data_IF_344776063169
#
_entry.id   IF_344776063169
#
_cell.length_a   1.000
_cell.length_b   1.000
_cell.length_c   1.000
_cell.angle_alpha   90.00
_cell.angle_beta   90.00
_cell.angle_gamma   90.00
#
_symmetry.space_group_name_H-M   'P 1'
#
loop_
_entity.id
_entity.type
_entity.pdbx_description
1 polymer ?
#
# COMPACT_ATOMS: atom_id res chain seq x y z
N UNK A 1 -29.32 21.28 4.05
CA UNK A 1 -27.54 20.50 3.86
C UNK A 1 -27.86 19.68 3.33
N UNK A 2 -27.54 19.39 1.65
CA UNK A 2 -27.33 18.42 0.43
C UNK A 2 -26.46 17.15 1.28
N UNK A 3 -26.91 16.01 1.65
CA UNK A 3 -26.40 14.78 1.29
C UNK A 3 -25.36 14.60 0.52
N UNK A 4 -24.28 14.16 0.36
CA UNK A 4 -23.02 13.63 -0.29
C UNK A 4 -23.35 12.31 -0.37
N UNK A 5 -23.21 12.12 -1.72
CA UNK A 5 -23.39 10.47 -2.00
C UNK A 5 -22.37 9.72 -1.63
N UNK A 6 -22.55 8.25 -1.26
CA UNK A 6 -21.82 7.13 -1.19
C UNK A 6 -21.07 7.18 -2.06
N UNK A 7 -21.17 6.97 -3.62
CA UNK A 7 -19.82 7.05 -4.52
C UNK A 7 -19.12 8.12 -4.71
N UNK A 8 -19.37 9.48 -4.21
CA UNK A 8 -19.09 10.41 -4.34
C UNK A 8 -18.03 11.05 -3.28
N UNK A 9 -18.48 10.09 -2.03
CA UNK A 9 -17.50 9.56 -0.89
C UNK A 9 -16.43 8.57 -1.32
N UNK A 10 -16.74 7.55 -1.93
CA UNK A 10 -15.69 7.05 -2.73
C UNK A 10 -15.14 7.45 -3.72
N UNK A 11 -15.53 8.37 -4.49
CA UNK A 11 -14.63 9.19 -5.59
C UNK A 11 -13.80 9.98 -4.74
N UNK A 12 -14.01 10.68 -3.64
CA UNK A 12 -13.08 10.98 -2.92
C UNK A 12 -12.01 10.51 -1.97
N UNK A 13 -12.51 9.20 -1.68
CA UNK A 13 -11.09 8.28 -1.36
C UNK A 13 -10.54 7.92 -1.95
N UNK A 14 -10.62 7.55 -3.72
CA UNK A 14 -9.70 7.17 -4.73
C UNK A 14 -8.34 7.89 -4.88
N UNK A 15 -8.37 9.17 -4.07
CA UNK A 15 -7.15 10.41 -4.12
C UNK A 15 -7.25 10.24 -2.22
N UNK A 16 -6.57 9.49 -2.27
CA UNK A 16 -5.94 9.31 -0.63
C UNK A 16 -4.75 10.40 -1.13
N UNK A 17 -4.77 11.54 0.29
CA UNK A 17 -3.40 12.24 0.22
C UNK A 17 -2.40 11.22 0.57
N UNK A 18 -0.94 11.15 0.14
CA UNK A 18 0.75 10.75 0.10
C UNK A 18 0.55 10.77 1.96
N UNK A 19 1.69 9.49 1.86
CA UNK A 19 2.25 10.47 3.09
C UNK A 19 3.17 10.72 3.15
N UNK A 20 3.51 11.86 3.92
CA UNK A 20 4.39 13.06 4.43
C UNK A 20 5.18 12.24 5.36
N UNK A 21 5.68 11.11 5.64
CA UNK A 21 6.69 10.75 6.47
C UNK A 21 5.83 11.28 8.44
N UNK A 22 4.95 12.31 8.68
CA UNK A 22 4.68 12.31 9.75
C UNK A 22 3.18 11.60 10.25
N UNK A 23 3.35 11.77 11.80
CA UNK A 23 1.70 11.50 11.98
C UNK A 23 1.04 10.29 11.77
N UNK A 24 2.26 8.67 11.62
CA UNK A 24 1.90 7.68 11.35
C UNK A 24 0.41 7.12 11.96
N UNK A 25 0.04 7.22 13.14
CA UNK A 25 -1.12 6.92 13.83
C UNK A 25 -2.58 6.96 12.81
N UNK A 26 -2.04 8.33 12.55
CA UNK A 26 -3.03 9.20 12.12
C UNK A 26 -3.75 8.64 10.62
N UNK A 27 -2.38 8.92 9.75
CA UNK A 27 -2.35 8.45 8.54
C UNK A 27 -2.59 6.57 8.49
N UNK A 28 -2.51 5.88 9.46
CA UNK A 28 -2.85 4.38 9.61
C UNK A 28 -4.57 4.44 9.97
N UNK A 29 -4.82 5.05 10.61
CA UNK A 29 -6.49 5.30 10.58
C UNK A 29 -7.07 5.45 9.25
N UNK A 30 -6.74 6.16 8.08
CA UNK A 30 -7.28 6.46 7.21
C UNK A 30 -7.01 6.09 6.07
N UNK A 31 -5.80 4.99 5.99
CA UNK A 31 -5.47 4.06 5.17
C UNK A 31 -6.20 2.68 5.81
N UNK A 32 -6.34 2.68 7.14
CA UNK A 32 -7.57 1.32 7.18
C UNK A 32 -8.88 1.74 6.93
N UNK A 33 -9.41 2.91 7.24
CA UNK A 33 -10.47 3.26 6.76
C UNK A 33 -10.99 3.44 5.09
N UNK A 34 -9.99 3.61 4.50
CA UNK A 34 -9.98 3.65 3.47
C UNK A 34 -10.16 1.77 2.33
N UNK A 35 -9.50 1.27 3.26
CA UNK A 35 -8.75 -0.77 2.98
C UNK A 35 -10.62 -1.00 3.12
N UNK A 36 -11.16 -0.62 4.28
CA UNK A 36 -12.41 -0.68 4.86
C UNK A 36 -13.42 -0.51 3.93
N UNK A 37 -13.47 0.44 3.12
CA UNK A 37 -14.37 0.89 2.27
C UNK A 37 -14.01 -0.06 0.91
N UNK A 38 -12.98 -0.71 0.54
CA UNK A 38 -12.71 -1.10 -0.74
C UNK A 38 -13.06 -3.03 -0.45
N UNK A 39 -13.24 -2.96 0.65
CA UNK A 39 -13.55 -4.53 1.38
C UNK A 39 -12.28 -4.86 1.01
N UNK A 40 -10.59 -4.70 1.20
CA UNK A 40 -10.02 -5.26 1.29
C UNK A 40 -9.52 -5.60 2.73
N UNK A 41 -9.28 -5.05 3.53
CA UNK A 41 -8.65 -4.87 4.89
C UNK A 41 -8.60 -6.08 5.70
N UNK A 42 -9.43 -6.72 5.77
CA UNK A 42 -9.29 -7.95 5.99
C UNK A 42 -7.98 -9.34 5.54
N UNK A 43 -7.38 -9.06 4.28
CA UNK A 43 -6.11 -9.45 4.08
C UNK A 43 -5.05 -9.11 5.40
N UNK A 44 -5.50 -7.72 5.63
CA UNK A 44 -3.82 -7.41 7.10
C UNK A 44 -4.05 -8.60 8.26
N UNK A 45 -5.14 -9.36 8.43
CA UNK A 45 -5.68 -9.81 9.38
C UNK A 45 -5.75 -11.33 9.40
N UNK A 46 -6.44 -11.91 8.00
CA UNK A 46 -6.59 -13.40 8.11
C UNK A 46 -5.42 -13.68 6.82
N UNK A 47 -4.76 -14.97 7.25
CA UNK A 47 -3.76 -15.64 6.58
C UNK A 47 -4.65 -15.98 4.73
N UNK A 48 -4.11 -15.70 3.89
CA UNK A 48 -4.04 -16.80 2.57
C UNK A 48 -5.23 -18.16 3.13
N UNK A 49 -6.12 -18.35 2.16
CA UNK A 49 -6.48 -20.11 2.82
C UNK A 49 -5.77 -20.81 2.19
N UNK A 50 -5.37 -22.07 2.54
CA UNK A 50 -4.31 -22.70 2.65
C UNK A 50 -5.43 -23.99 2.16
N UNK A 51 -5.58 -25.21 0.74
CA UNK A 51 -5.89 -26.39 0.13
C UNK A 51 -5.50 -27.53 1.00
N UNK A 52 -6.15 -28.22 1.74
CA UNK A 52 -6.24 -29.66 2.45
C UNK A 52 -5.42 -30.71 0.60
N UNK A 53 -4.38 -31.24 1.55
CA UNK A 53 -3.99 -32.17 -0.02
C UNK A 53 -5.54 -33.54 -0.46
N UNK A 54 -6.36 -33.05 1.01
CA UNK A 54 -7.24 -34.41 0.47
C UNK A 54 -8.38 -34.19 -0.20
N UNK A 55 -8.96 -32.95 -0.80
CA UNK A 55 -10.46 -32.85 -1.31
C UNK A 55 -10.63 -33.06 -2.57
N UNK A 56 -9.96 -33.86 -3.23
CA UNK A 56 -10.57 -33.99 -4.91
C UNK A 56 -11.39 -33.55 -5.58
N UNK A 57 -12.80 -33.01 -4.79
CA UNK A 57 -13.88 -32.10 -5.24
C UNK A 57 -14.26 -30.72 -4.79
N UNK A 58 -13.32 -30.41 -3.79
CA UNK A 58 -13.37 -28.92 -3.32
C UNK A 58 -12.58 -27.63 -4.17
N UNK A 59 -12.19 -28.16 -4.21
CA UNK A 59 -10.58 -27.70 -5.30
C UNK A 59 -11.46 -26.47 -5.97
N UNK A 60 -12.43 -26.23 -6.58
CA UNK A 60 -12.90 -25.23 -7.89
C UNK A 60 -13.06 -23.87 -6.50
N UNK A 61 -14.02 -24.51 -5.68
CA UNK A 61 -14.51 -23.25 -4.81
C UNK A 61 -13.37 -22.75 -4.15
N UNK A 62 -12.51 -23.59 -3.42
CA UNK A 62 -11.18 -23.14 -3.08
C UNK A 62 -10.15 -22.34 -3.52
N UNK A 63 -9.94 -23.15 -5.12
CA UNK A 63 -9.07 -21.84 -6.00
C UNK A 63 -9.72 -20.24 -6.41
N UNK A 64 -10.94 -20.15 -6.47
CA UNK A 64 -11.96 -19.58 -6.50
C UNK A 64 -11.86 -18.55 -5.11
N UNK A 65 -11.90 -18.66 -3.87
CA UNK A 65 -11.37 -18.09 -2.60
C UNK A 65 -10.19 -17.61 -3.10
N UNK A 66 -8.93 -18.37 -2.84
CA UNK A 66 -7.29 -18.37 -2.95
C UNK A 66 -6.99 -17.06 -4.34
N UNK A 67 -7.76 -17.13 -5.21
CA UNK A 67 -7.53 -15.95 -6.03
C UNK A 67 -8.33 -14.70 -5.74
N UNK A 68 -9.35 -14.70 -4.82
CA UNK A 68 -9.99 -13.73 -4.83
C UNK A 68 -8.99 -13.05 -3.74
N UNK A 69 -8.97 -13.81 -2.66
CA UNK A 69 -7.71 -13.04 -1.60
C UNK A 69 -6.23 -12.48 -1.98
N UNK A 70 -5.49 -13.32 -3.15
CA UNK A 70 -4.60 -12.70 -4.02
C UNK A 70 -4.66 -11.32 -4.59
N UNK A 71 -5.51 -11.50 -5.14
CA UNK A 71 -6.12 -9.96 -6.26
C UNK A 71 -6.40 -8.83 -4.97
N UNK A 72 -6.97 -9.50 -3.52
CA UNK A 72 -7.51 -8.00 -2.70
C UNK A 72 -6.37 -7.87 -2.14
N UNK A 73 -4.95 -8.94 -1.67
CA UNK A 73 -4.25 -8.89 -1.18
C UNK A 73 -2.92 -7.90 -2.05
N UNK A 74 -3.06 -8.44 -3.27
CA UNK A 74 -2.15 -7.36 -4.59
C UNK A 74 -2.68 -5.67 -3.92
N UNK A 75 -4.55 -5.43 -4.13
CA UNK A 75 -4.79 -4.38 -3.92
C UNK A 75 -4.89 -3.58 -2.96
N UNK A 76 -4.36 -4.11 -1.74
CA UNK A 76 -4.11 -3.96 -0.21
C UNK A 76 -2.92 -3.18 -0.24
N UNK A 77 -1.94 -4.06 -0.81
CA UNK A 77 -0.36 -3.81 -0.68
C UNK A 77 -0.12 -2.67 -1.59
N UNK A 78 -0.68 -2.92 -2.96
CA UNK A 78 -0.98 -1.53 -3.75
C UNK A 78 -0.86 -0.22 -3.20
N UNK A 79 -2.07 -0.08 -3.12
CA UNK A 79 -2.18 1.01 -2.16
C UNK A 79 -1.92 1.42 -0.70
N UNK A 80 -0.96 0.56 -0.15
CA UNK A 80 -0.31 0.88 1.10
C UNK A 80 1.20 1.60 0.76
N UNK A 81 1.61 1.06 -0.67
CA UNK A 81 3.10 1.03 -0.63
C UNK A 81 2.74 2.24 -1.78
N UNK A 82 1.88 2.81 -2.75
CA UNK A 82 1.63 3.93 -3.19
C UNK A 82 1.50 5.34 -2.66
N UNK A 83 1.08 5.15 -1.13
CA UNK A 83 0.74 6.00 -0.60
C UNK A 83 2.35 6.45 0.46
N UNK A 84 2.93 5.22 0.69
CA UNK A 84 4.38 4.90 1.16
C UNK A 84 5.12 5.72 0.11
N UNK A 85 5.07 5.50 -1.11
CA UNK A 85 6.13 5.40 -2.04
C UNK A 85 7.18 7.11 -1.80
N UNK A 86 6.25 7.89 -2.23
CA UNK A 86 6.89 9.68 -1.90
C UNK A 86 7.84 9.55 -0.41
N UNK A 87 7.31 9.01 0.34
CA UNK A 87 8.17 9.41 1.82
C UNK A 87 9.50 8.37 1.71
N UNK A 88 9.50 7.00 0.89
CA UNK A 88 10.52 6.08 0.77
C UNK A 88 11.78 7.37 -0.24
N UNK A 89 10.88 7.24 -1.19
CA UNK A 89 11.74 7.94 -2.21
C UNK A 89 12.59 9.37 -1.25
N UNK A 90 11.92 10.17 -1.26
CA UNK A 90 12.55 11.23 -0.30
C UNK A 90 13.50 11.07 0.88
N UNK A 91 13.08 9.91 1.47
CA UNK A 91 14.55 9.72 2.74
C UNK A 91 15.95 8.64 2.10
N UNK A 92 15.26 7.31 0.79
CA UNK A 92 16.35 7.03 0.40
C UNK A 92 17.12 7.52 -1.06
N UNK A 93 16.32 8.52 -1.69
CA UNK A 93 17.06 8.63 -3.27
C UNK A 93 17.84 9.99 -2.56
N UNK A 94 17.30 10.65 -1.64
CA UNK A 94 18.08 12.44 -1.03
C UNK A 94 19.60 11.78 -0.62
N UNK A 95 19.93 11.21 0.06
CA UNK A 95 21.01 10.08 0.57
C UNK A 95 22.18 9.35 -0.81
N UNK A 96 21.80 9.58 -2.08
CA UNK A 96 22.21 9.24 -2.95
C UNK A 96 23.00 10.38 -3.44
N UNK A 97 22.09 11.37 -3.52
CA UNK A 97 22.61 12.87 -3.98
C UNK A 97 23.56 13.58 -3.05
N UNK A 98 23.67 13.43 -2.08
CA UNK A 98 24.69 13.84 -0.86
C UNK A 98 25.94 12.77 -0.80
N UNK A 99 25.91 11.87 -1.28
CA UNK A 99 27.41 11.14 -1.29
C UNK A 99 27.71 11.31 -2.51
N UNK A 100 27.08 11.25 -3.45
CA UNK A 100 27.84 11.69 -4.81
C UNK A 100 28.04 13.04 -5.26
N UNK A 101 27.68 13.98 -4.14
CA UNK A 101 28.43 15.29 -4.29
C UNK A 101 29.79 15.50 -3.46
N UNK A 102 29.89 14.50 -2.13
CA UNK A 102 31.00 14.58 -1.59
C UNK A 102 32.18 14.24 -2.24
N UNK A 103 32.09 12.71 -3.11
CA UNK A 103 33.07 12.61 -3.74
C UNK A 103 33.42 13.26 -4.79
N UNK A 104 32.31 14.34 -5.86
CA UNK A 104 32.78 15.21 -6.55
C UNK A 104 33.80 16.22 -6.53
N UNK A 105 32.75 16.70 -4.91
CA UNK A 105 33.98 17.81 -4.13
C UNK A 105 35.20 17.55 -3.90
N UNK A 106 35.28 15.88 -3.34
CA UNK A 106 36.33 15.79 -3.01
C UNK A 106 37.70 15.65 -4.51
N UNK A 107 37.26 14.99 -5.46
CA UNK A 107 38.00 14.94 -6.64
C UNK A 107 38.86 16.07 -7.11
N UNK A 108 38.01 17.41 -6.84
CA UNK A 108 38.17 18.67 -7.28
C UNK A 108 39.23 19.43 -6.20
N UNK A 109 39.53 18.93 -5.15
CA UNK A 109 40.60 19.51 -4.02
C UNK A 109 41.51 19.28 -4.14
N UNK A 110 42.21 18.03 -5.20
CA UNK A 110 43.31 17.48 -5.22
C UNK A 110 44.04 18.04 -6.61
N UNK A 111 43.96 19.51 -6.71
CA UNK A 111 44.40 19.70 -7.62
C UNK A 111 45.69 21.27 -6.97
#
# INVERSE_FOLDING_TARGET
MAGVSVREMTSKFRKLDKFEGVDFRRWQKKMHFFLTNLNVVYVLSMPMPTVPEDAENESLDETRKQLKWENDDYICRGHILNELWDALESKYMAEDSSSKKFIVSNFHNYR
#
